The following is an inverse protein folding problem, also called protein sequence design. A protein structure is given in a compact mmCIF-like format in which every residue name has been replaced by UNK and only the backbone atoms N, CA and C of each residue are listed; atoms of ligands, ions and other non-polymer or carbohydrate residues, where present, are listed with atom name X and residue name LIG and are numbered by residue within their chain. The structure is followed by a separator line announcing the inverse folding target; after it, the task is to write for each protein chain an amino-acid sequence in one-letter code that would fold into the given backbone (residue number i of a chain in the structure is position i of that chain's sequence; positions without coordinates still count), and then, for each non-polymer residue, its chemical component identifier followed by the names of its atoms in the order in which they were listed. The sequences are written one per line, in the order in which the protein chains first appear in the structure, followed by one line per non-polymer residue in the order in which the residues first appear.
data_IF_190240741808
#
_entry.id   IF_190240741808
#
_cell.length_a   1.000
_cell.length_b   1.000
_cell.length_c   1.000
_cell.angle_alpha   90.00
_cell.angle_beta   90.00
_cell.angle_gamma   90.00
#
_symmetry.space_group_name_H-M   'P 1'
#
loop_
_entity.id
_entity.type
_entity.pdbx_description
1 polymer ?
#
# COMPACT_ATOMS: atom_id res chain seq x y z
N UNK A 1 4.09 1.17 39.63
CA UNK A 1 5.26 1.95 38.15
C UNK A 1 4.13 0.90 37.24
N UNK A 2 3.97 1.98 36.18
CA UNK A 2 2.70 1.77 35.29
C UNK A 2 3.68 0.71 34.24
N UNK A 3 2.66 -0.12 33.69
CA UNK A 3 3.55 -0.83 32.75
C UNK A 3 4.07 -0.17 31.18
N UNK A 4 4.91 -0.29 31.29
CA UNK A 4 5.95 -0.04 29.50
C UNK A 4 5.38 -0.58 28.81
N UNK A 5 4.21 1.03 27.99
CA UNK A 5 3.81 1.00 27.01
C UNK A 5 4.40 0.10 25.59
N UNK A 6 4.42 -0.97 25.24
CA UNK A 6 4.79 -2.04 24.08
C UNK A 6 5.81 -0.91 23.41
N UNK A 7 7.19 -1.72 23.30
CA UNK A 7 7.96 -1.20 22.76
C UNK A 7 7.71 -1.49 20.89
N UNK A 8 6.96 -0.75 19.95
CA UNK A 8 6.47 -0.18 18.68
C UNK A 8 7.46 -1.00 18.14
N UNK A 9 6.86 -2.00 17.25
CA UNK A 9 7.38 -2.78 16.43
C UNK A 9 8.13 -1.82 15.53
N UNK A 10 9.33 -1.71 14.49
CA UNK A 10 9.94 -1.23 13.83
C UNK A 10 8.82 -0.99 12.12
N UNK A 11 8.66 0.29 12.22
CA UNK A 11 7.66 0.33 11.47
C UNK A 11 8.04 0.25 9.77
N UNK A 12 8.54 -0.72 9.14
CA UNK A 12 8.91 -1.09 7.96
C UNK A 12 8.02 -0.33 6.75
N UNK A 13 9.00 0.54 5.74
CA UNK A 13 8.44 1.17 4.83
C UNK A 13 9.42 0.48 3.31
N UNK A 14 8.89 0.71 2.30
CA UNK A 14 9.43 0.15 0.76
C UNK A 14 10.28 1.67 0.55
N UNK A 15 11.73 1.46 0.13
CA UNK A 15 12.26 2.08 -0.82
C UNK A 15 12.29 2.03 -1.80
N UNK A 16 12.30 3.68 -2.10
CA UNK A 16 12.40 3.82 -3.41
C UNK A 16 13.31 3.08 -4.59
N UNK A 17 14.06 2.42 -3.96
CA UNK A 17 14.86 1.02 -5.01
C UNK A 17 14.19 0.12 -5.05
N UNK A 18 13.24 -0.53 -3.96
CA UNK A 18 12.52 -1.08 -3.81
C UNK A 18 11.45 -1.09 -5.07
N UNK A 19 11.05 -0.17 -4.91
CA UNK A 19 9.14 0.28 -5.91
C UNK A 19 10.13 0.35 -6.97
N UNK A 20 11.20 0.57 -7.56
CA UNK A 20 11.86 0.43 -8.81
C UNK A 20 12.09 -0.83 -8.98
N UNK A 21 12.44 -1.98 -8.46
CA UNK A 21 12.41 -3.27 -8.83
C UNK A 21 11.59 -4.33 -9.08
N UNK A 22 10.36 -3.74 -7.88
CA UNK A 22 9.01 -3.84 -8.24
C UNK A 22 7.94 -3.71 -9.27
N UNK A 23 8.41 -2.34 -9.83
CA UNK A 23 8.03 -1.63 -11.71
C UNK A 23 8.06 -2.41 -12.38
N UNK A 24 9.76 -2.58 -12.14
CA UNK A 24 10.41 -3.25 -13.39
C UNK A 24 9.92 -5.05 -13.74
N UNK A 25 9.40 -5.47 -12.40
CA UNK A 25 9.12 -6.76 -11.81
C UNK A 25 7.53 -7.01 -12.95
N UNK A 26 6.76 -6.17 -12.63
CA UNK A 26 5.08 -6.27 -13.18
C UNK A 26 5.47 -5.86 -14.62
N UNK A 27 6.67 -5.39 -15.56
CA UNK A 27 6.86 -5.05 -16.82
C UNK A 27 7.16 -6.60 -17.10
N UNK A 28 7.88 -7.85 -16.18
CA UNK A 28 8.52 -8.85 -16.80
C UNK A 28 7.79 -9.71 -17.05
N UNK A 29 7.79 -10.15 -18.27
CA UNK A 29 6.97 -11.05 -18.59
C UNK A 29 7.55 -12.66 -18.24
N UNK A 30 8.94 -12.48 -17.97
CA UNK A 30 9.31 -14.09 -17.30
C UNK A 30 9.31 -14.00 -16.31
N UNK A 31 8.74 -13.40 -15.38
CA UNK A 31 8.18 -13.51 -14.12
C UNK A 31 7.11 -14.50 -13.91
N UNK A 32 6.14 -14.71 -15.21
CA UNK A 32 5.31 -15.68 -14.98
C UNK A 32 4.16 -15.22 -13.90
N UNK A 33 3.74 -14.50 -13.36
CA UNK A 33 2.65 -13.49 -12.88
C UNK A 33 1.17 -14.08 -13.36
N UNK A 34 0.04 -14.52 -12.64
CA UNK A 34 -0.94 -14.05 -13.14
C UNK A 34 -1.47 -12.67 -13.51
N UNK A 35 -2.36 -12.73 -14.44
CA UNK A 35 -2.74 -11.22 -14.75
C UNK A 35 -3.11 -10.94 -13.41
N UNK A 36 -4.17 -11.76 -12.63
CA UNK A 36 -5.24 -11.37 -11.41
C UNK A 36 -4.19 -10.64 -10.31
N UNK A 37 -2.43 -11.79 -10.21
CA UNK A 37 -1.71 -10.90 -9.32
C UNK A 37 -1.13 -9.71 -9.68
N UNK A 38 -1.03 -9.58 -10.56
CA UNK A 38 -0.01 -8.89 -11.37
C UNK A 38 -1.37 -7.56 -11.19
N UNK A 39 -2.46 -7.60 -11.34
CA UNK A 39 -3.39 -6.44 -11.43
C UNK A 39 -3.27 -6.26 -9.96
N UNK A 40 -3.47 -7.35 -8.82
CA UNK A 40 -3.46 -7.02 -7.97
C UNK A 40 -2.50 -5.92 -6.80
N UNK A 41 -1.39 -6.48 -7.45
CA UNK A 41 0.17 -5.49 -6.95
C UNK A 41 0.35 -4.18 -7.50
N UNK A 42 -0.59 -3.93 -8.75
CA UNK A 42 -0.31 -2.97 -9.33
C UNK A 42 -1.72 -1.74 -8.76
N UNK A 43 -2.50 -2.48 -8.51
CA UNK A 43 -3.35 -1.42 -7.59
C UNK A 43 -3.39 -1.18 -6.26
N UNK A 44 -2.12 -1.99 -5.67
CA UNK A 44 -2.07 -1.56 -4.35
C UNK A 44 -1.15 -0.69 -4.23
N UNK A 45 -0.13 -0.85 -5.31
CA UNK A 45 1.53 -0.19 -5.60
C UNK A 45 0.76 1.84 -5.77
N UNK A 46 -0.25 1.74 -6.65
CA UNK A 46 -0.83 2.77 -7.38
C UNK A 46 -1.59 3.59 -6.40
N UNK A 47 -2.66 3.11 -5.75
CA UNK A 47 -3.79 3.24 -4.68
C UNK A 47 -3.62 3.50 -3.42
N UNK A 48 -2.75 2.33 -3.23
CA UNK A 48 -2.46 2.09 -1.01
C UNK A 48 -3.51 1.55 -0.89
N UNK A 49 -5.22 1.27 -1.63
CA UNK A 49 -6.01 0.12 -0.82
C UNK A 49 -5.47 -0.74 -0.07
N UNK A 50 -6.31 -0.93 0.93
CA UNK A 50 -6.42 -2.01 1.96
C UNK A 50 -6.57 -3.26 1.21
N UNK A 51 -5.80 -4.19 1.96
CA UNK A 51 -6.03 -5.78 1.23
C UNK A 51 -7.44 -5.99 1.33
N UNK A 52 -8.16 -5.60 2.51
CA UNK A 52 -9.84 -6.12 2.35
C UNK A 52 -10.63 -4.90 1.80
N UNK A 53 -10.01 -4.14 1.05
CA UNK A 53 -11.04 -3.07 0.05
C UNK A 53 -10.84 -3.68 -1.54
N UNK A 54 -9.24 -4.28 -1.73
CA UNK A 54 -8.94 -4.70 -2.85
C UNK A 54 -9.74 -6.38 -3.19
N UNK A 55 -10.04 -7.10 -2.76
CA UNK A 55 -11.03 -8.29 -2.39
C UNK A 55 -12.08 -7.87 -2.39
N UNK A 56 -13.01 -7.28 -2.24
CA UNK A 56 -14.47 -6.32 -2.17
C UNK A 56 -14.46 -6.15 -3.70
N UNK A 57 -14.03 -5.11 -3.73
CA UNK A 57 -13.75 -4.27 -5.33
C UNK A 57 -14.53 -4.95 -6.01
N UNK A 58 -15.79 -4.71 -7.02
CA UNK A 58 -16.26 -4.64 -7.79
C UNK A 58 -16.07 -4.32 -9.16
N UNK A 59 -16.49 -4.55 -10.70
CA UNK A 59 -16.38 -4.08 -11.62
C UNK A 59 -17.18 -2.74 -12.36
N UNK A 60 -17.95 -2.65 -11.20
CA UNK A 60 -18.45 -1.29 -11.30
C UNK A 60 -18.26 -0.31 -10.12
N UNK A 61 -16.75 -0.54 -9.12
CA UNK A 61 -16.10 0.35 -8.83
C UNK A 61 -14.88 1.33 -9.99
N UNK A 62 -14.83 0.57 -11.37
CA UNK A 62 -13.91 1.14 -11.91
C UNK A 62 -14.71 2.32 -13.11
N UNK A 63 -14.36 3.33 -13.26
CA UNK A 63 -14.85 4.10 -14.36
C UNK A 63 -13.88 4.26 -15.00
N UNK A 64 -13.82 3.64 -16.35
CA UNK A 64 -12.91 4.15 -17.27
C UNK A 64 -13.25 4.74 -18.18
N UNK A 65 -14.18 5.52 -18.46
CA UNK A 65 -14.69 6.82 -18.84
C UNK A 65 -14.07 7.86 -17.96
N UNK A 66 -13.94 8.08 -16.95
CA UNK A 66 -14.04 9.06 -15.97
C UNK A 66 -12.45 9.08 -15.40
N UNK A 67 -11.88 7.84 -15.62
CA UNK A 67 -10.98 7.47 -15.11
C UNK A 67 -11.31 7.43 -13.37
N UNK A 68 -11.92 6.94 -13.02
CA UNK A 68 -11.86 6.75 -11.82
C UNK A 68 -12.13 5.20 -11.05
N UNK A 69 -11.71 5.24 -9.68
CA UNK A 69 -12.17 4.13 -9.02
C UNK A 69 -12.96 4.76 -7.90
N UNK A 70 -13.97 4.32 -7.80
CA UNK A 70 -14.91 4.86 -6.52
C UNK A 70 -15.74 3.48 -5.60
N UNK A 71 -15.03 3.42 -4.77
CA UNK A 71 -15.31 2.31 -3.16
C UNK A 71 -16.18 3.03 -1.90
N UNK A 72 -16.36 2.19 -1.58
CA UNK A 72 -16.65 2.26 -0.02
C UNK A 72 -15.67 1.81 0.58
N UNK A 73 -14.75 1.96 1.70
CA UNK A 73 -13.98 0.90 2.58
C UNK A 73 -14.88 0.41 3.25
N UNK A 74 -14.25 -0.73 3.52
CA UNK A 74 -14.44 -1.78 4.56
C UNK A 74 -14.36 -1.41 5.74
N UNK A 75 -13.91 -1.15 6.74
CA UNK A 75 -13.14 -0.67 7.84
C UNK A 75 -13.70 0.62 7.97
N UNK A 76 -14.32 1.74 7.54
CA UNK A 76 -14.13 3.15 7.95
C UNK A 76 -15.54 3.49 7.14
N UNK A 77 -15.83 2.72 6.50
CA UNK A 77 -17.63 2.88 5.29
C UNK A 77 -17.42 4.18 5.45
N UNK A 78 -16.11 5.24 4.75
CA UNK A 78 -16.23 5.81 3.74
C UNK A 78 -16.09 5.70 2.37
N UNK A 79 -16.87 6.63 1.58
CA UNK A 79 -16.73 6.79 0.44
C UNK A 79 -15.48 7.30 0.05
N UNK A 80 -14.28 6.60 -0.92
CA UNK A 80 -13.40 6.90 -1.55
C UNK A 80 -13.17 7.03 -3.32
N UNK A 81 -12.49 7.93 -3.78
CA UNK A 81 -13.00 8.07 -4.38
C UNK A 81 -11.28 8.57 -5.32
N UNK A 82 -10.94 7.48 -6.05
CA UNK A 82 -9.24 7.67 -6.41
C UNK A 82 -9.53 7.84 -7.96
N UNK A 83 -8.19 8.28 -8.51
CA UNK A 83 -7.97 8.75 -9.92
C UNK A 83 -7.75 7.22 -10.50
N UNK A 84 -7.69 6.38 -11.80
CA UNK A 84 -7.75 5.06 -12.30
C UNK A 84 -6.50 5.77 -13.39
N UNK A 85 -5.21 5.15 -12.87
CA UNK A 85 -4.48 5.59 -13.83
C UNK A 85 -4.09 4.78 -14.40
N UNK A 86 -3.86 5.18 -16.09
CA UNK A 86 -3.58 4.58 -16.95
C UNK A 86 -2.91 2.68 -16.54
N UNK A 87 -2.00 2.83 -16.22
CA UNK A 87 -1.27 1.52 -15.40
C UNK A 87 -2.11 0.75 -15.09
N UNK A 88 -2.98 1.28 -13.72
CA UNK A 88 -3.83 0.51 -13.36
C UNK A 88 -5.17 -0.37 -13.64
N UNK A 89 -5.29 0.90 -15.33
CA UNK A 89 -6.68 0.61 -15.61
C UNK A 89 -5.89 -0.42 -16.95
N UNK A 90 -4.88 -0.23 -17.37
CA UNK A 90 -4.61 -1.66 -18.20
C UNK A 90 -4.22 -2.93 -17.84
N UNK A 91 -3.87 -2.97 -16.52
CA UNK A 91 -3.28 -4.58 -16.45
C UNK A 91 -4.90 -4.97 -15.48
N UNK A 92 -5.88 -4.01 -14.99
CA UNK A 92 -7.40 -4.59 -14.87
C UNK A 92 -8.37 -5.07 -16.16
N UNK A 93 -7.71 -4.65 -17.50
CA UNK A 93 -8.62 -4.85 -18.51
C UNK A 93 -7.87 -5.87 -19.18
N UNK A 94 -6.36 -5.80 -18.86
CA UNK A 94 -5.94 -7.25 -19.38
C UNK A 94 -6.37 -8.68 -18.67
N UNK A 95 -6.45 -8.57 -17.01
CA UNK A 95 -6.80 -9.74 -16.39
C UNK A 95 -8.27 -9.90 -16.94
N UNK A 96 -9.48 -8.85 -17.29
CA UNK A 96 -10.50 -8.78 -17.47
C UNK A 96 -10.95 -9.89 -18.74
N UNK A 97 -9.94 -9.48 -19.72
CA UNK A 97 -10.10 -10.12 -20.98
C UNK A 97 -9.52 -11.28 -20.92
N UNK A 98 -8.57 -12.02 -20.44
CA UNK A 98 -7.33 -12.59 -20.65
C UNK A 98 -7.61 -13.94 -19.84
N UNK A 99 -8.13 -13.63 -18.29
CA UNK A 99 -7.57 -14.94 -17.46
C UNK A 99 -9.12 -14.57 -16.28
N UNK A 100 -9.90 -13.78 -16.25
CA UNK A 100 -11.05 -13.78 -15.46
C UNK A 100 -11.69 -14.32 -16.56
N UNK A 101 -12.85 -15.73 -15.88
CA UNK A 101 -13.64 -16.43 -16.57
C UNK A 101 -14.90 -15.56 -16.67
N UNK A 102 -15.58 -15.31 -17.99
CA UNK A 102 -16.60 -14.39 -18.90
C UNK A 102 -17.73 -15.03 -18.04
N UNK A 103 -18.12 -16.60 -17.88
CA UNK A 103 -19.77 -16.97 -17.42
C UNK A 103 -19.84 -17.16 -15.98
N UNK A 104 -19.10 -16.47 -15.46
CA UNK A 104 -19.47 -15.99 -13.78
C UNK A 104 -20.61 -15.29 -13.90
N UNK A 105 -21.17 -15.16 -12.65
CA UNK A 105 -22.30 -14.61 -11.45
C UNK A 105 -21.65 -13.41 -10.77
N UNK A 106 -20.57 -13.62 -10.26
CA UNK A 106 -20.36 -12.72 -9.34
C UNK A 106 -19.79 -11.41 -9.87
N UNK A 107 -20.09 -10.14 -9.31
CA UNK A 107 -19.84 -9.05 -9.97
C UNK A 107 -18.30 -8.39 -9.65
N UNK A 108 -17.86 -9.25 -8.61
CA UNK A 108 -16.70 -9.03 -7.83
C UNK A 108 -15.21 -8.96 -8.60
N UNK A 109 -14.51 -8.39 -9.05
CA UNK A 109 -13.57 -7.89 -10.22
C UNK A 109 -12.51 -9.11 -9.57
N UNK A 110 -12.26 -9.44 -8.17
CA UNK A 110 -10.95 -10.62 -8.62
C UNK A 110 -11.45 -11.80 -7.45
N UNK A 111 -11.62 -12.75 -8.55
CA UNK A 111 -12.39 -14.07 -8.22
C UNK A 111 -11.39 -15.45 -7.77
N UNK A 112 -11.50 -16.15 -7.00
CA UNK A 112 -10.43 -17.76 -6.73
C UNK A 112 -10.59 -18.25 -8.55
N UNK A 113 -8.96 -18.56 -8.29
CA UNK A 113 -8.67 -19.32 -9.56
C UNK A 113 -9.02 -20.51 -9.75
N UNK A 114 -9.51 -21.51 -8.35
CA UNK A 114 -10.17 -23.23 -8.99
C UNK A 114 -11.14 -22.57 -8.54
N UNK A 115 -12.09 -21.67 -8.28
CA UNK A 115 -13.68 -21.64 -7.91
C UNK A 115 -14.05 -19.84 -8.49
N UNK A 116 -13.99 -19.62 -9.74
CA UNK A 116 -14.25 -18.43 -10.22
C UNK A 116 -15.08 -17.86 -10.18
N UNK A 117 -16.76 -18.64 -8.86
CA UNK A 117 -17.70 -17.85 -8.39
C UNK A 117 -17.59 -17.61 -6.92
N UNK A 118 -16.15 -18.00 -6.03
CA UNK A 118 -15.72 -17.41 -5.06
C UNK A 118 -14.88 -16.20 -5.25
N UNK A 119 -15.50 -15.02 -4.67
CA UNK A 119 -14.20 -14.00 -4.57
C UNK A 119 -12.90 -14.09 -3.37
N UNK A 120 -12.32 -13.55 -4.05
CA UNK A 120 -11.13 -13.54 -3.06
C UNK A 120 -11.11 -13.44 -1.81
N UNK A 121 -10.58 -13.73 -1.13
CA UNK A 121 -10.41 -13.19 0.65
C UNK A 121 -9.45 -12.11 1.03
N UNK A 122 -9.56 -11.07 1.82
CA UNK A 122 -8.39 -10.46 2.30
C UNK A 122 -6.90 -10.80 2.76
N UNK A 123 -7.07 -11.96 2.85
CA UNK A 123 -6.31 -13.52 3.02
C UNK A 123 -5.44 -13.43 1.93
N UNK A 124 -5.59 -13.77 0.91
CA UNK A 124 -5.88 -14.45 -0.66
C UNK A 124 -4.57 -13.04 -1.41
N UNK A 125 -5.15 -11.66 -0.97
CA UNK A 125 -4.39 -10.70 -1.31
C UNK A 125 -2.97 -10.74 -0.68
N UNK A 126 -3.30 -10.66 0.58
CA UNK A 126 -1.46 -10.59 1.47
C UNK A 126 -1.03 -11.80 1.07
N UNK A 127 -1.46 -13.13 0.76
CA UNK A 127 -0.46 -14.23 0.20
C UNK A 127 0.10 -13.87 -1.18
N UNK A 128 -0.76 -13.40 -2.14
CA UNK A 128 -0.65 -12.66 -3.14
C UNK A 128 1.04 -11.84 -3.33
N UNK A 129 1.17 -11.03 -2.71
CA UNK A 129 2.05 -9.58 -2.00
C UNK A 129 3.13 -10.62 -1.59
N UNK A 130 2.75 -11.55 -0.93
CA UNK A 130 3.79 -12.42 0.01
C UNK A 130 4.93 -13.07 -1.37
N UNK A 131 4.29 -13.60 -2.13
CA UNK A 131 4.50 -14.70 -2.62
C UNK A 131 5.35 -13.82 -4.41
N UNK A 132 4.91 -12.82 -3.98
CA UNK A 132 5.60 -11.33 -5.48
C UNK A 132 6.89 -11.59 -4.80
N UNK A 133 6.57 -10.54 -3.62
CA UNK A 133 8.36 -10.14 -2.80
C UNK A 133 9.22 -11.48 -2.79
N UNK A 134 8.81 -12.50 -2.60
CA UNK A 134 9.87 -13.64 -2.43
C UNK A 134 10.09 -14.23 -4.05
N UNK A 135 8.89 -14.13 -4.91
CA UNK A 135 9.64 -14.53 -6.43
C UNK A 135 10.67 -13.42 -6.78
N UNK A 136 10.50 -12.03 -6.60
CA UNK A 136 11.62 -11.22 -6.70
C UNK A 136 12.84 -10.96 -6.01
N UNK A 137 12.92 -11.29 -4.84
CA UNK A 137 14.19 -11.71 -4.18
C UNK A 137 14.31 -10.41 -3.11
N UNK A 138 13.32 -9.81 -3.12
CA UNK A 138 12.85 -8.61 -1.93
C UNK A 138 12.32 -9.01 -0.27
N UNK A 139 12.82 -8.66 0.25
CA UNK A 139 11.50 -8.85 1.96
C UNK A 139 12.29 -10.32 2.08
N UNK A 140 13.56 -10.97 2.24
CA UNK A 140 13.40 -11.78 2.21
C UNK A 140 13.60 -12.02 4.19
N UNK A 141 13.08 -13.11 5.08
CA UNK A 141 13.20 -13.35 6.37
C UNK A 141 13.15 -12.42 7.33
N UNK A 142 12.53 -12.37 8.28
CA UNK A 142 12.39 -11.20 9.30
C UNK A 142 12.23 -9.73 8.51
N UNK A 143 11.98 -9.58 7.88
CA UNK A 143 11.52 -8.51 7.03
C UNK A 143 9.76 -8.36 7.00
N UNK A 144 8.82 -7.58 7.55
CA UNK A 144 7.38 -7.50 7.20
C UNK A 144 7.40 -8.00 5.40
N UNK A 145 6.85 -8.14 5.16
CA UNK A 145 6.12 -8.62 4.25
C UNK A 145 4.67 -8.29 3.93
N UNK A 146 4.21 -8.05 2.86
CA UNK A 146 2.71 -7.63 2.30
C UNK A 146 1.90 -6.97 1.80
N UNK A 147 0.91 -7.24 1.41
CA UNK A 147 0.47 -5.64 0.79
C UNK A 147 0.38 -4.23 1.45
N UNK A 148 0.37 -4.13 2.70
CA UNK A 148 0.79 -2.92 3.88
C UNK A 148 1.27 -2.17 3.65
N UNK A 149 2.38 -2.99 2.83
CA UNK A 149 3.60 -1.55 2.66
C UNK A 149 3.72 -1.04 1.58
N UNK A 150 3.32 -0.88 0.43
CA UNK A 150 2.55 -0.37 -0.80
C UNK A 150 2.25 1.28 -0.47
N UNK A 151 0.91 0.70 1.03
CA UNK A 151 0.44 1.97 1.60
C UNK A 151 1.08 2.51 2.57
N UNK A 152 1.59 2.34 3.30
CA UNK A 152 3.24 2.70 3.97
C UNK A 152 3.93 3.20 3.18
N UNK A 153 4.20 3.00 2.22
CA UNK A 153 4.95 3.78 1.24
C UNK A 153 4.15 5.09 0.47
N UNK A 154 3.38 4.80 -0.02
CA UNK A 154 2.51 6.05 -0.78
C UNK A 154 2.46 6.94 0.29
N UNK A 155 1.91 6.44 1.35
CA UNK A 155 1.69 7.44 2.81
C UNK A 155 2.68 8.49 3.26
N UNK A 156 4.40 8.05 3.09
CA UNK A 156 5.41 8.67 3.44
C UNK A 156 5.98 9.03 2.24
N UNK A 157 5.37 8.70 0.72
CA UNK A 157 6.15 9.64 -0.07
C UNK A 157 4.95 10.71 -0.45
N UNK A 158 3.66 10.62 0.02
CA UNK A 158 2.97 11.65 -0.14
C UNK A 158 3.23 12.73 1.06
N UNK A 159 3.52 12.58 2.22
CA UNK A 159 4.63 13.50 3.34
C UNK A 159 5.64 13.84 3.10
N UNK A 160 6.63 13.30 2.58
CA UNK A 160 7.96 13.66 2.17
C UNK A 160 7.80 14.30 0.63
N UNK A 161 6.67 14.16 0.05
CA UNK A 161 6.60 15.81 -1.30
C UNK A 161 5.44 16.52 -0.57
N UNK A 162 5.09 17.03 0.59
CA UNK A 162 4.77 18.29 1.13
C UNK A 162 3.48 18.01 1.21
N UNK A 163 2.68 17.06 1.15
CA UNK A 163 1.37 16.91 1.29
C UNK A 163 0.57 16.94 2.69
N UNK A 164 -0.10 17.83 3.34
CA UNK A 164 -0.67 17.87 4.36
C UNK A 164 -1.33 16.45 4.90
N UNK A 165 -0.77 16.59 6.31
CA UNK A 165 -1.58 14.84 6.95
C UNK A 165 -2.81 15.47 7.24
N UNK A 166 -3.64 16.00 6.83
CA UNK A 166 -5.42 16.28 6.46
C UNK A 166 -5.38 15.33 5.32
N UNK A 167 -4.48 15.94 3.97
CA UNK A 167 -5.28 15.12 2.42
C UNK A 167 -4.80 13.81 2.60
N UNK A 168 -3.82 13.51 3.30
CA UNK A 168 -3.35 12.10 2.93
C UNK A 168 -4.44 11.50 3.87
N UNK A 169 -4.77 12.14 4.81
CA UNK A 169 -5.82 10.62 5.62
C UNK A 169 -7.35 11.16 4.91
N UNK A 170 -7.15 11.48 3.89
CA UNK A 170 -8.90 12.11 3.20
C UNK A 170 -8.73 10.73 1.85
N UNK A 171 -7.05 11.04 1.46
CA UNK A 171 -6.89 9.97 0.10
C UNK A 171 -6.86 8.55 0.50
N UNK A 172 -6.25 8.41 1.88
CA UNK A 172 -5.93 7.15 2.42
C UNK A 172 -7.78 6.76 2.89
N UNK A 173 -8.63 6.94 3.13
CA UNK A 173 -9.55 6.97 3.74
C UNK A 173 -9.62 6.78 5.72
N UNK A 174 -8.40 7.51 6.13
CA UNK A 174 -8.60 7.14 7.47
C UNK A 174 -9.54 8.11 8.85
N UNK A 175 -10.65 7.68 8.95
CA UNK A 175 -11.07 8.13 9.77
C UNK A 175 -11.12 9.63 10.97
N UNK A 176 -9.39 9.17 11.32
CA UNK A 176 -8.52 9.92 12.64
C UNK A 176 -7.11 10.82 11.96
N UNK A 177 -6.98 11.71 11.94
CA UNK A 177 -5.22 12.12 11.49
C UNK A 177 -4.73 11.29 12.11
N UNK A 178 -4.73 11.03 13.50
CA UNK A 178 -3.68 10.22 14.15
C UNK A 178 -3.64 9.24 13.61
N UNK A 179 -4.18 8.33 12.36
CA UNK A 179 -3.95 7.11 12.21
C UNK A 179 -2.45 7.43 11.09
N UNK A 180 -2.19 8.12 11.02
CA UNK A 180 -0.91 8.71 10.24
C UNK A 180 0.29 8.89 11.20
N UNK A 181 0.24 9.19 12.63
CA UNK A 181 1.08 8.99 13.11
C UNK A 181 2.51 8.25 13.02
N UNK A 182 2.11 6.91 12.84
CA UNK A 182 3.57 6.35 12.27
C UNK A 182 4.28 6.25 11.14
N UNK A 183 3.42 7.19 9.89
CA UNK A 183 4.07 7.92 9.14
C UNK A 183 5.09 8.63 9.53
N UNK A 184 4.19 9.76 10.08
CA UNK A 184 4.96 11.08 10.23
C UNK A 184 6.33 10.42 11.40
N UNK A 185 6.06 9.25 11.99
CA UNK A 185 7.38 9.13 13.09
C UNK A 185 8.25 8.48 12.16
N UNK A 186 7.61 8.20 10.76
CA UNK A 186 9.12 6.94 10.30
C UNK A 186 9.76 8.23 9.13
N UNK A 187 9.06 9.33 9.03
CA UNK A 187 9.75 10.57 7.86
C UNK A 187 10.47 11.18 8.86
N UNK A 188 11.91 10.31 9.09
CA UNK A 188 13.24 11.22 9.80
C UNK A 188 13.74 12.30 9.22
N UNK A 189 13.51 11.90 8.04
CA UNK A 189 14.52 13.65 7.38
C UNK A 189 13.73 15.28 7.62
N UNK A 190 12.59 15.06 7.26
CA UNK A 190 11.67 15.88 7.92
C UNK A 190 11.57 16.27 9.48
N UNK A 191 11.46 15.13 10.20
CA UNK A 191 12.08 15.39 11.42
C UNK A 191 13.87 15.97 11.95
N UNK A 192 14.41 15.89 11.19
CA UNK A 192 15.78 16.45 11.53
C UNK A 192 15.55 17.82 10.47
N UNK A 193 14.93 18.09 9.56
CA UNK A 193 14.95 19.39 9.00
C UNK A 193 14.26 20.12 10.21
N UNK A 194 13.04 20.13 11.05
CA UNK A 194 12.24 20.59 11.75
C UNK A 194 13.13 20.50 13.37
N UNK A 195 14.47 19.89 13.47
CA UNK A 195 15.60 20.10 14.88
C UNK A 195 15.96 21.16 14.62
N UNK A 196 15.85 21.86 15.73
CA UNK A 196 16.90 22.85 16.54
C UNK A 196 18.33 22.47 16.31
N UNK A 197 19.00 23.61 15.37
CA UNK A 197 20.94 23.30 15.32
C UNK A 197 21.30 23.47 16.85
N UNK A 198 21.00 22.60 17.41
CA UNK A 198 22.00 23.20 18.86
C UNK A 198 23.72 23.07 18.78
N UNK A 199 23.86 22.95 17.81
CA UNK A 199 25.62 23.19 17.56
C UNK A 199 26.11 24.86 17.90
N UNK A 200 25.12 25.36 18.20
CA UNK A 200 25.36 27.05 18.69
C UNK A 200 25.43 27.48 20.00
N UNK A 201 24.72 25.77 20.29
CA UNK A 201 24.72 25.90 21.82
C UNK A 201 25.67 24.93 22.84
N UNK A 202 26.88 24.93 22.57
CA UNK A 202 27.73 23.58 22.86
C UNK A 202 27.48 23.04 24.61
N UNK A 203 27.26 21.86 24.44
CA UNK A 203 26.71 21.26 25.62
C UNK A 203 28.19 21.08 26.57
N UNK A 204 28.93 21.71 27.25
CA UNK A 204 29.87 21.53 28.35
C UNK A 204 30.43 19.93 28.56
N UNK A 205 31.51 19.40 28.60
CA UNK A 205 31.60 18.38 29.02
C UNK A 205 30.76 17.62 30.38
N UNK A 206 30.53 18.68 30.98
CA UNK A 206 30.24 18.37 32.48
C UNK A 206 29.08 17.91 32.77
N UNK A 207 28.04 17.59 31.78
CA UNK A 207 26.74 17.10 31.85
C UNK A 207 26.35 16.07 31.44
N UNK A 208 27.34 14.80 31.30
CA UNK A 208 27.69 13.17 30.84
C UNK A 208 28.46 12.77 32.34
N UNK A 209 29.05 13.47 33.38
CA UNK A 209 29.29 12.55 34.52
C UNK A 209 28.51 12.21 35.81
N UNK A 210 27.87 11.51 35.44
CA UNK A 210 26.43 10.99 36.68
C UNK A 210 26.73 9.62 36.48
#
# INVERSE_FOLDING_TARGET
MPPLKNIRKNFEILSDDEIAIIASALENDKLKLSLRDKAVITIAMYTGLRGCDIAKMTIENIDFELDLITLEQSKTHQKLVLPLRAVVGNTIIEYLKEERPKDIKTQKLFTHLYDPEKPISPSIIGQIARRFFDKIGIRKEECQNGIRLFRRYLATKLLSNGITPRYISEIMGHISPESLNPYIDADIVHLRECGIDISIYPVGEEVFDV
#
